data_IF_204468932758
#
_entry.id   IF_204468932758
#
_cell.length_a   1.000
_cell.length_b   1.000
_cell.length_c   1.000
_cell.angle_alpha   90.00
_cell.angle_beta   90.00
_cell.angle_gamma   90.00
#
_symmetry.space_group_name_H-M   'P 1'
#
loop_
_entity.id
_entity.type
_entity.pdbx_description
1 polymer ?
#
# COMPACT_ATOMS: atom_id res chain seq x y z
N UNK A 1 -9.20 26.57 15.34
CA UNK A 1 -10.56 27.14 15.12
C UNK A 1 -11.09 25.57 14.61
N UNK A 2 -11.25 24.61 15.33
CA UNK A 2 -12.34 23.36 14.48
C UNK A 2 -13.26 23.49 13.25
N UNK A 3 -12.64 22.81 12.23
CA UNK A 3 -13.75 22.35 11.32
C UNK A 3 -13.50 20.97 11.14
N UNK A 4 -14.46 20.80 11.92
CA UNK A 4 -14.90 18.69 11.76
C UNK A 4 -15.36 18.93 10.75
N UNK A 5 -15.36 18.41 9.39
CA UNK A 5 -15.89 18.23 8.49
C UNK A 5 -16.21 16.70 8.22
N UNK A 6 -17.37 16.45 8.86
CA UNK A 6 -18.34 14.98 8.61
C UNK A 6 -18.18 14.76 7.07
N UNK A 7 -17.68 13.78 6.64
CA UNK A 7 -18.00 13.53 5.36
C UNK A 7 -18.74 12.12 5.57
N UNK A 8 -19.84 12.57 5.41
CA UNK A 8 -21.05 11.07 5.25
C UNK A 8 -21.07 10.48 4.17
N UNK A 9 -19.76 9.79 4.06
CA UNK A 9 -19.64 9.24 2.52
C UNK A 9 -21.33 7.63 2.63
N UNK A 10 -21.70 8.23 2.12
CA UNK A 10 -22.86 7.45 0.90
C UNK A 10 -22.25 6.55 0.34
N UNK A 11 -21.80 5.09 0.39
CA UNK A 11 -21.93 4.79 -0.87
C UNK A 11 -23.08 4.88 -1.79
N UNK A 12 -22.94 5.27 -2.42
CA UNK A 12 -23.92 5.80 -3.83
C UNK A 12 -23.23 4.69 -4.64
N UNK A 13 -24.52 3.16 -4.66
CA UNK A 13 -24.16 2.33 -5.98
C UNK A 13 -24.58 3.34 -6.68
N UNK A 14 -23.53 3.54 -7.74
CA UNK A 14 -23.53 4.39 -9.08
C UNK A 14 -24.03 2.54 -9.52
N UNK A 15 -25.40 2.97 -10.14
CA UNK A 15 -25.77 1.60 -11.36
C UNK A 15 -24.94 1.42 -12.34
N UNK A 16 -24.03 0.78 -12.65
CA UNK A 16 -23.28 0.79 -13.88
C UNK A 16 -24.26 -0.19 -14.16
N UNK A 17 -24.87 -0.16 -14.59
CA UNK A 17 -25.83 -0.20 -16.27
C UNK A 17 -25.08 -0.35 -17.07
N UNK A 18 -24.26 -1.65 -17.61
CA UNK A 18 -23.69 -1.08 -18.93
C UNK A 18 -23.15 -2.98 -18.97
N UNK A 19 -22.51 -3.70 -18.52
CA UNK A 19 -22.10 -5.07 -18.26
C UNK A 19 -22.88 -5.55 -17.22
N UNK A 20 -23.40 -6.67 -18.05
CA UNK A 20 -24.23 -8.19 -17.05
C UNK A 20 -22.87 -8.61 -16.69
N UNK A 21 -22.87 -8.47 -15.61
CA UNK A 21 -21.55 -9.28 -14.76
C UNK A 21 -22.43 -10.59 -14.25
N UNK A 22 -22.09 -11.60 -15.03
CA UNK A 22 -22.26 -12.78 -13.97
C UNK A 22 -21.78 -13.34 -13.65
N UNK A 23 -22.36 -13.27 -11.96
CA UNK A 23 -21.18 -13.67 -11.07
C UNK A 23 -20.49 -14.98 -11.29
N UNK A 24 -19.01 -14.90 -10.79
CA UNK A 24 -18.43 -16.35 -11.16
C UNK A 24 -18.67 -17.88 -11.03
N UNK A 25 -18.78 -18.74 -11.42
CA UNK A 25 -19.66 -19.73 -11.16
C UNK A 25 -18.74 -20.39 -10.02
N UNK A 26 -17.47 -19.77 -9.58
CA UNK A 26 -16.92 -20.51 -8.33
C UNK A 26 -16.85 -19.39 -6.85
N UNK A 27 -18.03 -18.28 -7.42
CA UNK A 27 -18.04 -17.31 -6.62
C UNK A 27 -18.47 -17.65 -5.00
N UNK A 28 -18.48 -17.57 -3.82
CA UNK A 28 -19.04 -17.71 -2.81
C UNK A 28 -20.97 -17.10 -3.10
N UNK A 29 -22.14 -17.77 -2.69
CA UNK A 29 -22.75 -16.56 -2.64
C UNK A 29 -22.94 -15.96 -1.48
N UNK A 30 -23.68 -14.54 -1.33
CA UNK A 30 -23.66 -13.56 -0.89
C UNK A 30 -23.99 -14.35 0.63
N UNK A 31 -24.64 -15.25 0.90
CA UNK A 31 -25.10 -15.69 1.97
C UNK A 31 -24.25 -16.82 2.99
N UNK A 32 -23.19 -17.31 1.42
CA UNK A 32 -22.47 -17.99 2.34
C UNK A 32 -20.83 -16.81 2.58
N UNK A 33 -20.64 -15.93 1.76
CA UNK A 33 -20.14 -15.22 2.20
C UNK A 33 -20.00 -14.27 3.53
N UNK A 34 -21.69 -14.21 3.59
CA UNK A 34 -22.08 -13.23 4.96
C UNK A 34 -21.65 -14.02 6.55
N UNK A 35 -22.00 -15.29 6.19
CA UNK A 35 -21.17 -16.62 7.14
C UNK A 35 -20.05 -16.58 7.58
N UNK A 36 -19.27 -16.56 6.47
CA UNK A 36 -17.88 -16.79 6.72
C UNK A 36 -16.93 -15.75 7.13
N UNK A 37 -17.61 -14.62 7.24
CA UNK A 37 -17.40 -13.18 7.59
C UNK A 37 -17.60 -13.19 9.24
N UNK A 38 -19.06 -13.43 9.31
CA UNK A 38 -19.01 -13.06 10.77
C UNK A 38 -18.69 -14.67 11.87
N UNK A 39 -18.10 -15.99 11.06
CA UNK A 39 -17.57 -16.97 11.53
C UNK A 39 -16.04 -16.31 11.75
N UNK A 40 -15.17 -16.19 10.89
CA UNK A 40 -13.96 -15.25 11.04
C UNK A 40 -14.09 -14.56 12.18
N UNK A 41 -15.04 -12.98 12.09
CA UNK A 41 -15.07 -12.04 12.73
C UNK A 41 -15.03 -12.82 14.59
N UNK A 42 -15.79 -13.52 14.88
CA UNK A 42 -16.34 -14.02 16.18
C UNK A 42 -15.73 -15.00 16.82
N UNK A 43 -14.84 -15.86 15.79
CA UNK A 43 -13.51 -16.56 16.22
C UNK A 43 -12.39 -15.08 16.79
N UNK A 44 -11.77 -14.50 16.14
CA UNK A 44 -10.89 -13.28 16.16
C UNK A 44 -11.06 -11.98 16.80
N UNK A 45 -12.76 -11.66 17.16
CA UNK A 45 -12.97 -10.72 18.12
C UNK A 45 -12.14 -10.05 19.13
N UNK A 46 -12.23 -11.53 19.57
CA UNK A 46 -11.52 -11.29 21.07
C UNK A 46 -10.17 -11.80 21.12
N UNK A 47 -9.40 -11.93 19.84
CA UNK A 47 -7.85 -12.36 20.57
C UNK A 47 -7.03 -11.09 20.06
N UNK A 48 -6.81 -10.75 21.97
CA UNK A 48 -5.78 -10.10 21.98
C UNK A 48 -4.15 -9.88 22.10
N UNK A 49 -3.83 -11.16 21.46
CA UNK A 49 -2.27 -11.18 21.49
C UNK A 49 -1.73 -10.09 20.37
N UNK A 50 -0.20 -10.15 20.16
CA UNK A 50 0.34 -8.94 19.72
C UNK A 50 0.50 -7.60 19.98
N UNK A 51 1.09 -6.88 19.88
CA UNK A 51 1.66 -5.74 19.78
C UNK A 51 1.65 -4.29 18.65
N UNK A 52 1.12 -3.41 19.23
CA UNK A 52 0.93 -2.23 17.95
C UNK A 52 2.44 -2.30 17.06
N UNK A 53 2.80 -1.67 16.25
CA UNK A 53 4.17 -1.29 15.65
C UNK A 53 4.47 0.32 16.48
N UNK A 54 5.61 -0.25 17.17
CA UNK A 54 6.27 1.17 17.72
C UNK A 54 7.65 1.73 17.30
N UNK A 55 7.93 1.28 16.22
CA UNK A 55 8.73 1.92 15.14
C UNK A 55 8.76 3.38 15.00
N UNK A 56 7.28 3.75 15.17
CA UNK A 56 7.07 5.20 15.03
C UNK A 56 6.18 5.70 16.02
N UNK A 57 6.16 7.06 16.57
CA UNK A 57 5.27 7.50 17.50
C UNK A 57 3.78 6.95 17.08
N UNK A 58 3.12 7.17 16.00
CA UNK A 58 1.95 7.54 15.77
C UNK A 58 1.35 6.27 15.60
N UNK A 59 1.92 5.20 15.47
CA UNK A 59 1.61 4.20 15.19
C UNK A 59 1.38 3.13 17.09
N UNK A 60 2.41 3.51 17.77
CA UNK A 60 1.98 2.78 18.73
C UNK A 60 0.85 3.49 19.63
N UNK A 61 0.14 4.49 19.41
CA UNK A 61 -0.97 5.09 19.67
C UNK A 61 -1.97 4.78 18.95
N UNK A 62 -2.29 3.73 18.22
CA UNK A 62 -3.52 3.34 17.81
C UNK A 62 -4.25 2.10 18.45
N UNK A 63 -5.46 2.67 18.69
CA UNK A 63 -6.45 1.50 19.11
C UNK A 63 -6.44 0.07 19.42
N UNK A 64 -5.85 -0.69 20.00
CA UNK A 64 -5.27 -1.91 19.84
C UNK A 64 -6.81 -3.15 19.68
N UNK A 65 -7.90 -2.78 20.21
CA UNK A 65 -8.96 -3.58 20.10
C UNK A 65 -9.65 -2.97 19.12
N UNK A 66 -9.01 -2.14 17.57
CA UNK A 66 -9.86 -2.23 16.45
C UNK A 66 -9.66 -3.62 15.57
N UNK A 67 -10.92 -4.12 15.33
CA UNK A 67 -10.83 -5.45 14.15
C UNK A 67 -12.17 -4.97 13.41
N UNK A 68 -11.80 -5.25 12.04
CA UNK A 68 -12.49 -5.13 10.80
C UNK A 68 -12.42 -5.71 10.00
N UNK A 69 -13.18 -6.54 9.07
CA UNK A 69 -12.72 -7.29 7.71
C UNK A 69 -14.18 -6.93 6.91
N UNK A 70 -13.65 -6.36 5.64
CA UNK A 70 -13.72 -6.20 4.42
C UNK A 70 -13.38 -6.92 3.20
N UNK A 71 -14.80 -7.56 2.56
CA UNK A 71 -14.87 -8.58 1.43
C UNK A 71 -15.28 -7.73 0.51
N UNK A 72 -14.98 -7.25 -0.80
CA UNK A 72 -15.03 -6.96 -1.74
C UNK A 72 -14.84 -8.33 -3.13
N UNK A 73 -15.89 -8.34 -3.75
CA UNK A 73 -15.74 -9.33 -4.65
C UNK A 73 -16.27 -8.42 -6.23
N UNK A 74 -15.46 -9.58 -7.14
CA UNK A 74 -15.19 -9.18 -8.58
C UNK A 74 -16.58 -8.59 -9.18
N UNK A 75 -17.87 -9.18 -8.84
CA UNK A 75 -19.06 -8.99 -8.73
C UNK A 75 -19.56 -7.47 -7.98
N UNK A 76 -19.08 -6.89 -7.57
CA UNK A 76 -19.47 -5.53 -6.45
C UNK A 76 -19.89 -6.39 -5.13
N UNK A 77 -20.02 -7.01 -5.07
CA UNK A 77 -20.21 -7.64 -3.45
C UNK A 77 -19.57 -6.89 -2.38
N UNK A 78 -20.09 -5.61 -1.47
CA UNK A 78 -19.21 -5.49 -0.38
C UNK A 78 -19.92 -6.02 0.76
N UNK A 79 -19.31 -6.86 1.62
CA UNK A 79 -19.65 -7.70 2.81
C UNK A 79 -18.48 -6.97 3.52
N UNK A 80 -19.01 -6.73 5.08
CA UNK A 80 -18.82 -6.13 6.36
C UNK A 80 -19.05 -6.57 7.99
N UNK A 81 -17.70 -6.18 8.60
CA UNK A 81 -17.92 -6.53 9.50
C UNK A 81 -17.06 -6.00 10.68
N UNK A 82 -17.62 -5.28 12.09
CA UNK A 82 -16.62 -4.59 13.06
C UNK A 82 -16.10 -2.90 12.71
N UNK A 83 -14.64 -2.72 13.38
CA UNK A 83 -14.39 -1.62 13.00
C UNK A 83 -14.00 -0.86 11.36
N UNK A 84 -15.32 -0.96 10.26
CA UNK A 84 -14.55 -0.84 9.10
C UNK A 84 -14.65 0.65 8.49
N UNK A 85 -15.10 1.72 9.70
CA UNK A 85 -15.15 3.13 9.19
C UNK A 85 -13.97 3.59 10.21
N UNK A 86 -12.66 3.01 10.67
CA UNK A 86 -11.50 3.71 10.54
C UNK A 86 -10.66 4.06 9.74
N UNK A 87 -9.90 4.96 9.49
CA UNK A 87 -9.03 5.10 8.21
C UNK A 87 -7.74 4.70 9.26
N UNK A 88 -6.65 4.35 8.51
CA UNK A 88 -5.43 4.07 8.97
C UNK A 88 -4.14 4.13 7.82
N UNK A 89 -2.88 4.26 8.07
CA UNK A 89 -1.83 4.15 6.79
C UNK A 89 -1.69 2.59 6.21
N UNK A 90 -2.12 2.57 4.99
CA UNK A 90 -1.59 1.56 4.08
C UNK A 90 -0.35 1.06 4.50
N UNK A 91 0.28 1.61 4.81
CA UNK A 91 1.89 1.51 4.60
C UNK A 91 2.84 0.70 3.69
N UNK A 92 3.36 -0.79 4.26
CA UNK A 92 3.88 -1.36 2.64
C UNK A 92 2.86 -2.06 1.87
N UNK A 93 1.56 -1.62 2.19
CA UNK A 93 0.73 -2.48 1.81
C UNK A 93 0.40 -1.57 0.41
N UNK A 94 0.86 0.12 0.23
CA UNK A 94 1.37 0.72 -0.84
C UNK A 94 2.16 0.26 -2.31
N UNK A 95 3.19 -0.62 -1.44
CA UNK A 95 3.89 -1.51 -2.57
C UNK A 95 3.82 -1.65 -3.52
N UNK A 96 2.90 -2.35 -3.52
CA UNK A 96 2.16 -3.33 -4.44
C UNK A 96 1.66 -2.72 -5.61
N UNK A 97 0.60 -1.01 -5.33
CA UNK A 97 -0.01 -0.21 -6.17
C UNK A 97 0.82 0.47 -6.68
N UNK A 98 2.10 1.05 -5.95
CA UNK A 98 3.37 1.22 -6.68
C UNK A 98 3.84 0.68 -8.06
N UNK A 99 3.99 -0.78 -7.39
CA UNK A 99 4.36 -1.29 -8.42
C UNK A 99 3.50 -1.51 -9.78
N UNK A 100 2.35 -1.66 -9.51
CA UNK A 100 1.10 -2.03 -10.74
C UNK A 100 1.30 -0.55 -11.58
N UNK A 101 1.43 0.86 -10.70
CA UNK A 101 1.59 1.79 -11.64
C UNK A 101 2.81 1.78 -12.25
N UNK A 102 3.70 1.36 -11.46
CA UNK A 102 5.05 1.22 -12.49
C UNK A 102 5.05 0.27 -14.06
N UNK A 103 3.96 -0.65 -13.88
CA UNK A 103 3.94 -1.69 -14.97
C UNK A 103 2.82 -0.88 -15.84
N UNK A 104 2.31 -0.29 -15.18
CA UNK A 104 1.05 0.56 -16.52
C UNK A 104 1.82 1.82 -17.26
N UNK A 105 2.68 2.08 -16.61
CA UNK A 105 3.80 3.12 -17.80
C UNK A 105 4.85 2.56 -18.17
N UNK A 106 5.36 1.66 -17.84
CA UNK A 106 6.83 1.01 -18.05
C UNK A 106 6.64 -0.32 -19.13
N UNK A 107 5.59 -0.91 -18.64
CA UNK A 107 4.90 -2.62 -18.84
C UNK A 107 6.01 -3.44 -18.16
N UNK A 108 5.39 -4.68 -17.84
CA UNK A 108 5.95 -5.58 -16.96
C UNK A 108 7.28 -5.90 -16.49
N UNK A 109 7.97 -6.43 -18.09
CA UNK A 109 9.37 -7.02 -18.24
C UNK A 109 10.30 -6.07 -18.06
N UNK A 110 9.96 -4.46 -17.97
CA UNK A 110 11.13 -3.76 -18.09
C UNK A 110 10.76 -3.46 -16.43
N UNK A 111 9.95 -3.21 -15.82
CA UNK A 111 9.77 -3.30 -14.35
C UNK A 111 10.56 -4.39 -13.80
N UNK A 112 10.34 -5.67 -13.81
CA UNK A 112 11.00 -6.64 -13.82
C UNK A 112 12.69 -7.11 -13.78
N UNK A 113 13.00 -6.38 -14.84
CA UNK A 113 14.59 -6.19 -15.15
C UNK A 113 14.92 -5.34 -14.41
N UNK A 114 14.55 -4.36 -13.85
CA UNK A 114 15.26 -3.02 -12.93
C UNK A 114 14.87 -3.78 -12.17
N UNK A 115 13.95 -4.19 -11.22
CA UNK A 115 13.34 -4.44 -9.65
C UNK A 115 13.59 -5.71 -9.39
N UNK A 116 13.64 -6.53 -10.30
CA UNK A 116 13.35 -8.42 -9.90
C UNK A 116 12.15 -8.72 -9.60
N UNK A 117 11.80 -10.11 -8.97
CA UNK A 117 10.33 -10.54 -8.76
C UNK A 117 11.00 -11.56 -7.63
N UNK A 118 12.05 -11.92 -7.15
CA UNK A 118 13.27 -13.07 -6.36
C UNK A 118 12.98 -12.78 -5.41
N UNK A 119 12.79 -13.42 -3.88
CA UNK A 119 12.49 -13.71 -2.65
C UNK A 119 14.00 -13.01 -2.25
N UNK A 120 14.68 -12.43 -1.40
CA UNK A 120 15.79 -11.83 -0.54
C UNK A 120 16.09 -12.73 0.14
N UNK A 121 15.42 -13.97 0.69
CA UNK A 121 15.83 -14.59 1.79
C UNK A 121 16.34 -13.62 3.41
N UNK A 122 15.95 -11.79 3.05
CA UNK A 122 16.20 -11.25 4.39
C UNK A 122 15.33 -10.31 4.90
N UNK A 123 15.64 -9.91 5.46
CA UNK A 123 14.29 -8.45 6.11
C UNK A 123 14.59 -7.65 5.53
N UNK A 124 12.71 -7.26 5.25
CA UNK A 124 12.69 -6.15 4.22
C UNK A 124 13.50 -4.98 3.71
N UNK A 125 13.99 -4.63 5.01
CA UNK A 125 14.92 -3.24 5.34
C UNK A 125 16.27 -3.49 5.51
N UNK A 126 17.06 -5.25 4.73
CA UNK A 126 18.17 -5.30 4.65
C UNK A 126 19.32 -4.94 4.17
N UNK A 127 20.19 -4.12 4.22
CA UNK A 127 21.29 -3.44 3.17
C UNK A 127 21.73 -4.54 2.64
N UNK A 128 22.14 -5.35 3.41
CA UNK A 128 22.70 -6.81 2.63
C UNK A 128 22.24 -7.10 1.25
N UNK A 129 20.38 -7.21 1.71
CA UNK A 129 20.41 -7.74 0.43
C UNK A 129 20.21 -6.92 -0.63
N UNK A 130 20.51 -5.58 -0.56
CA UNK A 130 21.02 -5.02 -1.90
C UNK A 130 22.31 -5.16 -2.26
N UNK A 131 23.62 -5.67 -1.65
CA UNK A 131 24.51 -5.88 -1.69
C UNK A 131 24.52 -7.44 -2.34
N UNK A 132 23.85 -8.00 -2.07
CA UNK A 132 23.60 -9.57 -2.56
C UNK A 132 23.45 -9.82 -3.60
N UNK A 133 22.01 -9.10 -3.85
CA UNK A 133 21.95 -8.94 -5.50
C UNK A 133 22.23 -8.00 -6.30
N UNK A 134 23.47 -8.58 -7.51
CA UNK A 134 23.88 -8.29 -8.43
C UNK A 134 23.46 -7.30 -9.62
N UNK A 135 22.12 -7.31 -9.88
CA UNK A 135 21.41 -7.06 -11.15
C UNK A 135 20.24 -6.31 -10.95
N UNK A 136 19.82 -6.74 -9.65
CA UNK A 136 18.29 -5.88 -9.68
C UNK A 136 18.24 -5.53 -7.65
N UNK A 137 17.18 -5.51 -7.63
CA UNK A 137 16.70 -5.24 -5.85
C UNK A 137 15.79 -6.08 -5.37
N UNK A 138 16.40 -7.33 -5.80
CA UNK A 138 15.30 -8.38 -5.30
C UNK A 138 13.71 -8.78 -5.68
N UNK A 139 12.97 -7.43 -5.08
CA UNK A 139 11.84 -7.81 -5.41
C UNK A 139 10.86 -6.09 -4.63
N UNK A 140 9.59 -5.69 -5.42
CA UNK A 140 8.93 -4.34 -5.30
C UNK A 140 8.80 -4.51 -4.00
N UNK A 141 8.87 -5.22 -2.80
CA UNK A 141 8.36 -5.85 -1.44
C UNK A 141 9.33 -5.86 -0.68
N UNK A 142 10.69 -5.43 -0.97
CA UNK A 142 11.40 -4.94 0.08
C UNK A 142 11.21 -3.26 0.28
N UNK A 143 12.19 -2.72 0.97
CA UNK A 143 11.85 -1.05 0.91
C UNK A 143 12.74 -0.55 -0.28
N UNK A 144 13.88 -1.30 -0.40
CA UNK A 144 14.88 -1.02 -1.44
C UNK A 144 14.24 -0.92 -2.99
N UNK A 145 13.64 -1.82 -3.20
CA UNK A 145 12.98 -2.84 -4.23
C UNK A 145 11.78 -1.36 -4.64
N UNK A 146 10.80 -0.94 -3.63
CA UNK A 146 9.89 -0.03 -3.65
C UNK A 146 10.41 1.36 -3.87
N UNK A 147 11.30 1.47 -3.14
CA UNK A 147 12.40 2.70 -3.79
C UNK A 147 12.59 2.88 -5.01
N UNK A 148 12.85 2.16 -5.44
CA UNK A 148 13.51 1.48 -6.99
C UNK A 148 12.62 1.62 -7.78
N UNK A 149 11.15 1.07 -7.44
CA UNK A 149 9.99 1.34 -8.08
C UNK A 149 9.34 2.63 -7.87
N UNK A 150 9.62 3.54 -6.90
CA UNK A 150 8.95 5.03 -6.77
C UNK A 150 10.13 5.64 -8.19
N UNK A 151 10.99 5.43 -7.83
CA UNK A 151 11.77 6.12 -8.92
C UNK A 151 12.18 5.58 -10.45
N UNK A 152 11.03 4.50 -10.86
CA UNK A 152 10.77 4.19 -12.26
C UNK A 152 9.85 5.51 -12.21
N UNK A 153 8.69 5.80 -12.08
CA UNK A 153 7.73 6.62 -12.00
C UNK A 153 7.78 7.84 -12.80
N UNK A 154 7.24 7.94 -14.05
CA UNK A 154 7.94 8.91 -14.44
C UNK A 154 7.22 10.68 -13.97
N UNK A 155 7.95 11.62 -13.76
CA UNK A 155 7.50 13.17 -13.29
C UNK A 155 8.50 14.52 -13.37
N UNK A 156 7.86 15.16 -13.47
CA UNK A 156 9.42 16.69 -13.94
C UNK A 156 9.77 16.90 -12.58
N UNK A 157 8.66 16.38 -11.18
CA UNK A 157 9.32 16.81 -10.12
C UNK A 157 8.06 15.91 -9.25
N UNK A 158 9.10 15.70 -7.74
CA UNK A 158 8.41 14.97 -6.91
C UNK A 158 6.81 15.18 -6.49
N UNK A 159 6.37 16.68 -6.87
CA UNK A 159 4.72 16.83 -6.28
C UNK A 159 4.01 16.32 -7.50
N UNK A 160 4.91 16.10 -8.89
CA UNK A 160 3.87 15.19 -9.87
C UNK A 160 3.88 13.94 -9.46
N UNK A 161 5.00 13.38 -8.86
CA UNK A 161 4.96 11.67 -8.97
C UNK A 161 4.11 11.31 -7.72
N UNK A 162 3.99 12.14 -6.77
CA UNK A 162 3.38 11.81 -5.39
C UNK A 162 1.59 12.45 -5.95
N UNK A 163 1.14 13.37 -6.98
CA UNK A 163 -0.17 13.22 -7.51
C UNK A 163 -0.22 12.14 -8.10
N UNK A 164 0.31 11.49 -8.75
CA UNK A 164 0.48 10.36 -9.73
C UNK A 164 0.11 9.74 -9.25
N UNK A 165 0.96 9.18 -7.61
CA UNK A 165 1.06 7.67 -7.44
C UNK A 165 -0.58 8.23 -6.38
N UNK A 166 -1.12 9.10 -5.45
CA UNK A 166 -1.80 9.68 -5.01
C UNK A 166 -3.64 8.59 -6.20
N UNK A 167 -3.65 9.50 -6.95
CA UNK A 167 -4.55 9.59 -8.00
C UNK A 167 -4.88 7.53 -8.37
N UNK A 168 -3.70 7.22 -8.54
CA UNK A 168 -3.49 6.09 -9.14
C UNK A 168 -4.54 5.12 -7.54
N UNK A 169 -3.77 5.34 -6.88
CA UNK A 169 -4.06 4.86 -5.31
C UNK A 169 -5.74 4.88 -5.13
N UNK A 170 -6.31 6.57 -5.44
CA UNK A 170 -7.58 6.17 -4.95
C UNK A 170 -9.06 5.99 -6.40
N UNK A 171 -7.74 5.99 -7.29
CA UNK A 171 -8.60 4.95 -8.80
C UNK A 171 -8.60 3.88 -8.35
N UNK A 172 -7.65 3.13 -7.87
CA UNK A 172 -7.85 1.69 -7.47
C UNK A 172 -8.65 1.38 -5.93
N UNK A 173 -8.37 2.17 -4.92
CA UNK A 173 -9.26 2.14 -3.68
C UNK A 173 -11.05 2.64 -4.34
N UNK A 174 -11.26 3.16 -5.40
CA UNK A 174 -12.76 3.77 -5.69
C UNK A 174 -13.08 4.89 -4.97
N UNK A 175 -11.89 5.39 -4.23
CA UNK A 175 -12.39 6.49 -3.58
C UNK A 175 -11.51 7.59 -3.62
N UNK A 176 -11.42 8.95 -2.92
CA UNK A 176 -10.00 10.08 -2.96
C UNK A 176 -9.52 9.39 -1.69
N UNK A 177 -8.29 9.21 -1.71
CA UNK A 177 -7.01 9.30 -0.64
C UNK A 177 -6.72 10.50 -0.11
N UNK A 178 -5.99 10.24 1.13
CA UNK A 178 -5.49 11.42 1.60
C UNK A 178 -4.27 10.96 2.17
N UNK A 179 -3.71 11.90 2.32
CA UNK A 179 -1.99 12.08 2.72
C UNK A 179 -2.59 11.86 4.86
N UNK A 180 -1.94 11.41 5.80
CA UNK A 180 -2.00 11.66 6.88
C UNK A 180 -1.06 12.26 7.65
N UNK A 181 -0.69 13.10 7.69
CA UNK A 181 0.32 14.31 7.51
C UNK A 181 0.97 14.07 8.87
N UNK A 182 0.28 13.64 9.73
CA UNK A 182 1.32 13.03 11.03
C UNK A 182 1.86 11.87 10.72
N UNK A 183 1.44 10.57 10.04
CA UNK A 183 2.22 9.88 9.90
C UNK A 183 3.31 9.54 9.11
N UNK A 184 3.05 10.59 8.18
CA UNK A 184 3.95 10.98 7.12
C UNK A 184 5.42 11.61 7.83
N UNK A 185 4.87 13.06 8.18
CA UNK A 185 6.29 13.64 9.29
C UNK A 185 6.74 12.66 10.27
N UNK A 186 5.99 11.63 11.34
CA UNK A 186 6.46 10.43 12.23
C UNK A 186 7.68 9.67 10.87
N UNK A 187 7.35 9.20 10.22
CA UNK A 187 8.33 8.02 8.88
C UNK A 187 9.52 9.10 8.92
N UNK A 188 9.32 10.35 8.00
CA UNK A 188 10.15 11.15 7.34
C UNK A 188 11.42 11.69 8.63
N UNK A 189 10.54 11.93 9.79
CA UNK A 189 11.82 11.93 10.75
C UNK A 189 12.89 10.78 11.81
N UNK A 190 12.64 9.40 11.11
CA UNK A 190 12.99 8.56 11.11
C UNK A 190 13.84 7.88 10.04
N UNK A 191 13.20 8.06 8.95
CA UNK A 191 13.97 7.75 7.61
C UNK A 191 15.11 7.21 7.37
N UNK A 192 16.37 7.77 8.08
CA UNK A 192 17.80 7.55 7.86
C UNK A 192 18.14 6.04 6.98
N UNK A 193 17.82 5.15 7.64
CA UNK A 193 17.55 3.61 6.86
C UNK A 193 17.36 3.97 5.32
N UNK A 194 16.11 3.96 5.08
CA UNK A 194 16.09 4.50 3.85
C UNK A 194 16.53 5.36 2.86
N UNK A 195 17.30 6.55 3.37
CA UNK A 195 18.24 7.22 3.01
C UNK A 195 19.31 6.57 2.52
N UNK A 196 19.59 5.67 3.77
CA UNK A 196 21.34 5.09 3.37
C UNK A 196 20.92 3.64 2.22
N UNK A 197 19.58 3.45 2.42
CA UNK A 197 19.16 2.61 0.84
C UNK A 197 19.29 2.92 -0.27
N UNK A 198 18.68 4.08 -0.40
CA UNK A 198 18.84 4.73 -2.03
C UNK A 198 20.17 5.16 -2.30
N UNK A 199 21.25 5.71 -1.28
CA UNK A 199 22.23 5.88 -1.82
C UNK A 199 23.03 4.60 -2.13
N UNK A 200 22.73 3.87 -2.00
CA UNK A 200 23.02 2.28 -1.92
C UNK A 200 22.77 2.01 -3.31
N UNK A 201 21.58 2.11 -3.40
CA UNK A 201 21.01 2.07 -4.61
C UNK A 201 21.39 2.82 -5.87
N UNK A 202 21.73 4.00 -5.63
CA UNK A 202 22.70 4.77 -6.39
C UNK A 202 23.96 4.48 -6.72
N UNK A 203 24.70 3.70 -5.75
CA UNK A 203 26.29 3.26 -6.04
C UNK A 203 25.87 2.41 -6.95
N UNK A 204 25.12 1.49 -7.13
CA UNK A 204 24.90 0.20 -7.72
C UNK A 204 23.98 0.49 -9.45
N UNK A 205 23.38 1.58 -9.55
CA UNK A 205 22.80 2.11 -10.72
C UNK A 205 21.48 1.66 -10.38
N UNK A 206 20.72 1.07 -9.48
CA UNK A 206 19.81 0.81 -9.49
C UNK A 206 18.38 1.76 -8.83
N UNK A 207 18.34 2.77 -9.27
CA UNK A 207 17.34 4.06 -9.15
C UNK A 207 17.68 5.10 -9.84
N UNK A 208 16.37 5.33 -10.47
CA UNK A 208 16.23 5.68 -11.66
C UNK A 208 15.11 7.36 -11.70
N UNK A 209 15.68 8.19 -10.64
CA UNK A 209 15.74 9.34 -10.62
C UNK A 209 16.33 9.58 -8.99
N UNK A 210 15.91 10.90 -8.52
CA UNK A 210 16.84 11.78 -7.51
C UNK A 210 16.51 10.72 -6.45
N UNK A 211 17.75 10.29 -5.85
CA UNK A 211 17.49 9.38 -4.62
C UNK A 211 16.89 9.37 -3.05
N UNK A 212 16.86 10.97 -2.96
CA UNK A 212 16.31 11.46 -2.10
C UNK A 212 14.93 11.67 -1.94
N UNK A 213 14.85 12.34 -3.19
CA UNK A 213 13.05 12.35 -3.60
C UNK A 213 12.39 11.97 -3.55
N UNK A 214 13.17 10.42 -4.46
CA UNK A 214 12.74 8.68 -4.19
C UNK A 214 12.10 8.41 -2.94
N UNK A 215 12.82 8.54 -1.93
CA UNK A 215 12.87 8.30 -0.40
C UNK A 215 11.48 9.15 0.29
N UNK A 216 11.33 10.27 -0.57
CA UNK A 216 10.66 11.46 0.22
C UNK A 216 9.49 10.88 -0.60
N UNK A 217 9.30 10.52 -1.53
CA UNK A 217 7.74 10.23 -2.39
C UNK A 217 7.42 8.67 -2.34
N UNK A 218 8.00 7.88 -1.67
CA UNK A 218 7.84 6.61 -1.22
C UNK A 218 7.54 6.63 0.54
N UNK A 219 8.07 7.83 1.27
CA UNK A 219 7.60 7.62 2.61
C UNK A 219 6.03 8.25 2.91
#
# INVERSE_FOLDING_TARGET
MFVALFVVTTFVSLPMSGLGQKASPVAPTRAQAEALIREAYEKFKDDTGGKNADYIPYLAQVDSKLFGIAIVTTDNQVLTVGDIKYSFSIQSISKVFSQALAMEELGPDKVFEKVGSEPTGRAFNSVFAVADMPSHTGNPYVNAGAIATVSLISAKSADEKWDKILKFYSRAAGEKLSLIDEVYKSEAATNTGNKALSMLLAKYERIYADPFESVDVYT
#
